data_IF_203723081210
#
_entry.id   IF_203723081210
#
_cell.length_a   1.000
_cell.length_b   1.000
_cell.length_c   1.000
_cell.angle_alpha   90.00
_cell.angle_beta   90.00
_cell.angle_gamma   90.00
#
_symmetry.space_group_name_H-M   'P 1'
#
loop_
_entity.id
_entity.type
_entity.pdbx_description
1 polymer ?
#
# COMPACT_ATOMS: atom_id res chain seq x y z
N UNK A 1 37.85 43.65 15.80
CA UNK A 1 37.54 42.21 15.33
C UNK A 1 37.60 41.60 17.15
N UNK A 2 35.95 40.78 17.07
CA UNK A 2 35.19 40.04 17.79
C UNK A 2 34.60 38.82 17.18
N UNK A 3 35.31 37.55 17.75
CA UNK A 3 34.47 36.69 17.12
C UNK A 3 32.70 36.06 17.23
N UNK A 4 32.31 35.89 16.83
CA UNK A 4 30.99 35.45 17.06
C UNK A 4 31.23 34.40 17.01
N UNK A 5 31.16 33.29 18.50
CA UNK A 5 30.94 32.03 18.79
C UNK A 5 29.68 31.52 18.16
N UNK A 6 30.13 30.54 18.00
CA UNK A 6 29.08 29.16 17.00
C UNK A 6 28.51 28.77 18.46
N UNK A 7 27.10 28.57 18.63
CA UNK A 7 26.02 27.71 19.53
C UNK A 7 25.96 26.59 18.87
N UNK A 8 26.81 25.17 19.84
CA UNK A 8 26.58 23.74 19.35
C UNK A 8 24.72 22.90 19.45
N UNK A 9 24.66 23.10 17.99
CA UNK A 9 23.57 21.63 18.31
C UNK A 9 23.79 21.04 19.04
N UNK A 10 22.53 20.47 19.69
CA UNK A 10 22.42 18.99 20.76
C UNK A 10 22.20 18.56 20.02
N UNK A 11 23.35 17.33 20.28
CA UNK A 11 23.83 16.00 19.51
C UNK A 11 22.51 14.98 19.73
N UNK A 12 21.85 14.13 19.17
CA UNK A 12 20.93 13.05 19.08
C UNK A 12 20.72 12.49 20.72
N UNK A 13 20.06 12.38 21.11
CA UNK A 13 20.06 11.79 22.84
C UNK A 13 20.10 10.12 22.70
N UNK A 14 20.83 9.94 23.77
CA UNK A 14 21.04 8.29 23.74
C UNK A 14 20.45 7.45 23.74
N UNK A 15 19.99 6.75 22.97
CA UNK A 15 18.83 5.26 22.96
C UNK A 15 19.13 4.32 24.71
N UNK A 16 17.84 5.27 25.07
CA UNK A 16 17.88 3.85 26.20
C UNK A 16 18.14 2.63 26.30
N UNK A 17 18.36 1.82 26.46
CA UNK A 17 18.22 0.48 26.44
C UNK A 17 17.67 0.21 27.44
N UNK A 18 16.30 -0.17 27.13
CA UNK A 18 15.15 -1.15 28.39
C UNK A 18 15.46 -2.51 28.13
N UNK A 19 16.26 -3.02 28.95
CA UNK A 19 16.95 -4.39 29.19
C UNK A 19 15.22 -4.93 29.97
N UNK A 20 14.46 -5.55 29.46
CA UNK A 20 13.63 -6.40 30.11
C UNK A 20 14.10 -7.83 30.44
N UNK A 21 14.20 -7.87 31.79
CA UNK A 21 14.18 -9.37 32.25
C UNK A 21 13.30 -10.52 32.24
N UNK A 22 13.94 -11.33 30.95
CA UNK A 22 13.23 -12.39 30.80
C UNK A 22 13.05 -13.49 32.32
N UNK A 23 12.36 -13.49 32.46
CA UNK A 23 12.00 -14.41 33.83
C UNK A 23 11.35 -15.93 33.01
N UNK A 24 12.13 -16.36 32.75
CA UNK A 24 11.12 -17.92 33.02
C UNK A 24 10.37 -18.61 33.63
N UNK A 25 8.97 -18.83 33.51
CA UNK A 25 8.23 -19.53 33.82
C UNK A 25 7.95 -20.93 33.16
N UNK A 26 8.31 -22.14 33.80
CA UNK A 26 8.43 -23.68 33.35
C UNK A 26 7.01 -23.93 33.16
N UNK A 27 6.67 -24.39 32.14
CA UNK A 27 5.55 -25.77 32.16
C UNK A 27 4.34 -25.67 32.82
N UNK A 28 3.37 -25.10 31.42
CA UNK A 28 2.20 -25.23 31.41
C UNK A 28 1.54 -24.62 29.87
N UNK A 29 1.27 -25.53 28.96
CA UNK A 29 0.44 -25.64 27.62
C UNK A 29 1.15 -26.49 26.48
N UNK A 30 0.23 -26.89 26.61
CA UNK A 30 0.19 -28.66 25.38
C UNK A 30 0.87 -28.32 24.20
N UNK A 31 1.25 -29.24 23.18
CA UNK A 31 1.59 -29.28 22.39
C UNK A 31 0.92 -28.91 21.25
N UNK A 32 0.48 -27.81 20.82
CA UNK A 32 -0.10 -27.34 19.49
C UNK A 32 0.96 -26.12 18.72
N UNK A 33 1.11 -26.99 17.57
CA UNK A 33 1.84 -25.54 16.71
C UNK A 33 3.44 -24.97 16.45
N UNK A 34 4.07 -25.98 16.98
CA UNK A 34 5.97 -24.79 16.41
C UNK A 34 5.73 -24.42 14.89
N UNK A 35 4.92 -24.99 14.06
CA UNK A 35 4.50 -24.96 12.66
C UNK A 35 3.85 -23.35 12.70
N UNK A 36 2.92 -23.03 13.36
CA UNK A 36 2.07 -21.63 13.41
C UNK A 36 2.65 -20.31 14.01
N UNK A 37 3.58 -21.27 14.99
CA UNK A 37 4.68 -19.69 15.49
C UNK A 37 5.63 -19.31 14.79
N UNK A 38 6.23 -20.13 14.02
CA UNK A 38 6.78 -19.49 13.31
C UNK A 38 6.46 -18.91 11.60
N UNK A 39 5.42 -19.58 11.04
CA UNK A 39 4.70 -18.87 10.12
C UNK A 39 4.19 -17.21 10.49
N UNK A 40 3.46 -17.46 11.49
CA UNK A 40 2.83 -16.12 12.29
C UNK A 40 4.10 -15.00 12.75
N UNK A 41 5.53 -15.58 13.08
CA UNK A 41 6.57 -14.68 13.24
C UNK A 41 7.08 -14.12 11.33
N UNK A 42 7.18 -15.49 10.63
CA UNK A 42 7.80 -14.89 9.32
C UNK A 42 7.06 -14.05 8.91
N UNK A 43 5.21 -13.62 9.37
CA UNK A 43 4.38 -12.87 8.15
C UNK A 43 4.70 -11.62 9.30
N UNK A 44 4.68 -11.26 10.37
CA UNK A 44 4.37 -10.23 11.13
C UNK A 44 5.65 -9.54 12.00
N UNK A 45 6.88 -10.54 11.50
CA UNK A 45 7.75 -9.94 12.23
C UNK A 45 8.53 -8.69 11.47
N UNK A 46 9.45 -7.61 12.29
CA UNK A 46 10.64 -6.50 12.09
C UNK A 46 11.79 -7.05 11.60
N UNK A 47 11.15 -7.73 9.82
CA UNK A 47 12.59 -8.09 9.06
C UNK A 47 12.52 -9.39 9.35
N UNK A 48 12.57 -10.54 8.42
CA UNK A 48 13.60 -11.71 8.81
C UNK A 48 14.95 -11.10 7.78
N UNK A 49 15.90 -10.96 8.28
CA UNK A 49 17.05 -10.93 6.82
C UNK A 49 17.23 -11.84 6.04
N UNK A 50 16.50 -13.30 6.72
CA UNK A 50 16.96 -14.33 5.38
C UNK A 50 15.71 -14.32 4.29
N UNK A 51 14.96 -13.40 4.08
CA UNK A 51 14.10 -13.56 2.76
C UNK A 51 13.60 -11.78 2.56
N UNK A 52 14.92 -11.30 1.94
CA UNK A 52 14.89 -9.68 1.22
C UNK A 52 13.66 -10.36 0.28
N UNK A 53 13.36 -9.09 0.25
CA UNK A 53 12.50 -8.80 -1.45
C UNK A 53 13.36 -8.63 -2.63
N UNK A 54 13.32 -9.97 -3.85
CA UNK A 54 13.96 -9.98 -4.85
C UNK A 54 12.52 -9.90 -6.42
N UNK A 55 12.78 -8.67 -6.69
CA UNK A 55 12.05 -8.22 -7.94
C UNK A 55 12.31 -9.56 -8.71
N UNK A 56 11.33 -10.03 -9.52
CA UNK A 56 10.76 -10.94 -10.77
C UNK A 56 10.72 -11.91 -10.30
N UNK A 57 11.25 -12.76 -8.64
CA UNK A 57 11.70 -13.84 -8.25
C UNK A 57 10.02 -14.40 -8.40
N UNK A 58 10.18 -16.07 -8.41
CA UNK A 58 8.94 -17.01 -8.17
C UNK A 58 7.85 -16.30 -7.44
N UNK A 59 7.98 -15.83 -6.74
CA UNK A 59 6.82 -15.33 -5.55
C UNK A 59 6.44 -13.99 -5.84
N UNK A 60 7.41 -13.32 -6.09
CA UNK A 60 6.85 -12.04 -7.06
C UNK A 60 6.20 -12.30 -8.39
N UNK A 61 6.35 -12.92 -9.11
CA UNK A 61 5.77 -13.10 -10.45
C UNK A 61 4.50 -14.19 -10.31
N UNK A 62 4.65 -15.14 -9.02
CA UNK A 62 2.70 -15.89 -8.54
C UNK A 62 2.31 -15.11 -7.63
N UNK A 63 2.58 -13.78 -7.29
CA UNK A 63 1.75 -12.98 -6.71
C UNK A 63 1.36 -11.98 -7.85
N UNK A 64 1.89 -11.73 -8.61
CA UNK A 64 1.87 -10.78 -10.46
C UNK A 64 0.52 -11.58 -10.99
N UNK A 65 0.72 -13.02 -11.11
CA UNK A 65 -0.49 -13.39 -11.81
C UNK A 65 -1.48 -13.63 -10.87
N UNK A 66 -1.60 -14.06 -9.72
CA UNK A 66 -2.37 -13.96 -8.86
C UNK A 66 -3.30 -13.11 -8.84
N UNK A 67 -3.18 -12.11 -8.62
CA UNK A 67 -3.60 -10.51 -8.31
C UNK A 67 -3.80 -9.74 -9.95
N UNK A 68 -3.46 -10.14 -11.21
CA UNK A 68 -3.77 -10.09 -12.35
C UNK A 68 -5.07 -11.01 -12.60
N UNK A 69 -4.89 -11.89 -12.56
CA UNK A 69 -5.78 -12.96 -12.56
C UNK A 69 -7.25 -12.22 -11.97
N UNK A 70 -6.87 -12.22 -10.68
CA UNK A 70 -8.21 -11.56 -10.05
C UNK A 70 -8.73 -10.01 -10.23
N UNK A 71 -7.82 -9.29 -10.73
CA UNK A 71 -8.29 -7.77 -11.32
C UNK A 71 -9.42 -8.29 -12.76
N UNK A 72 -8.36 -9.12 -13.28
CA UNK A 72 -9.17 -9.37 -15.00
C UNK A 72 -10.37 -10.21 -14.68
N UNK A 73 -10.74 -10.92 -12.90
CA UNK A 73 -11.91 -11.29 -13.02
C UNK A 73 -13.05 -10.59 -12.62
N UNK A 74 -12.57 -9.80 -11.25
CA UNK A 74 -13.10 -8.15 -10.70
C UNK A 74 -14.00 -7.50 -12.19
N UNK A 75 -12.75 -7.54 -13.35
CA UNK A 75 -13.04 -6.28 -14.32
C UNK A 75 -14.45 -7.04 -14.50
N UNK A 76 -14.57 -8.39 -15.66
CA UNK A 76 -15.35 -9.34 -16.10
C UNK A 76 -16.48 -9.35 -15.49
N UNK A 77 -16.35 -9.61 -14.32
CA UNK A 77 -17.88 -9.21 -13.30
C UNK A 77 -18.16 -8.02 -13.00
N UNK A 78 -17.63 -6.99 -12.96
CA UNK A 78 -18.43 -6.01 -13.02
C UNK A 78 -18.79 -5.45 -14.65
N UNK A 79 -18.52 -5.87 -15.89
CA UNK A 79 -18.76 -5.54 -16.96
C UNK A 79 -20.08 -6.61 -17.24
N UNK A 80 -20.46 -7.67 -16.90
CA UNK A 80 -21.19 -8.63 -16.83
C UNK A 80 -22.44 -8.69 -15.70
N UNK A 81 -22.38 -7.94 -14.99
CA UNK A 81 -22.74 -8.21 -13.97
C UNK A 81 -23.99 -7.38 -13.69
N UNK A 82 -24.69 -7.11 -12.59
CA UNK A 82 -25.90 -6.71 -12.09
C UNK A 82 -25.63 -5.00 -11.83
N UNK A 83 -26.37 -4.43 -11.51
CA UNK A 83 -26.34 -2.63 -10.91
C UNK A 83 -25.35 -3.24 -9.37
N UNK A 84 -26.37 -4.53 -8.61
CA UNK A 84 -26.09 -4.91 -7.49
C UNK A 84 -24.31 -5.50 -7.34
N UNK A 85 -24.06 -6.28 -8.38
CA UNK A 85 -22.69 -6.96 -8.67
C UNK A 85 -21.84 -5.86 -8.69
N UNK A 86 -21.78 -4.93 -9.09
CA UNK A 86 -21.03 -3.76 -9.46
C UNK A 86 -20.95 -2.82 -8.30
N UNK A 87 -21.97 -2.61 -7.47
CA UNK A 87 -22.40 -2.19 -6.45
C UNK A 87 -20.93 -2.50 -4.80
N UNK A 88 -21.09 -4.10 -5.29
CA UNK A 88 -20.64 -5.13 -4.57
C UNK A 88 -19.08 -4.96 -4.64
N UNK A 89 -18.96 -5.00 -5.45
CA UNK A 89 -17.44 -4.91 -5.99
C UNK A 89 -16.88 -3.27 -5.68
N UNK A 90 -17.46 -2.68 -5.76
CA UNK A 90 -16.82 -1.03 -5.55
C UNK A 90 -16.76 -1.34 -3.71
N UNK A 91 -17.33 -1.77 -3.29
CA UNK A 91 -17.56 -1.91 -1.56
C UNK A 91 -16.64 -2.55 -1.46
N UNK A 92 -16.40 -3.93 -2.32
CA UNK A 92 -15.25 -4.48 -1.61
C UNK A 92 -13.54 -3.74 -1.87
N UNK A 93 -13.86 -3.07 -3.21
CA UNK A 93 -12.46 -2.37 -3.36
C UNK A 93 -12.02 -1.55 -2.45
N UNK A 94 -13.38 -0.21 -2.44
CA UNK A 94 -13.27 0.59 -0.57
C UNK A 94 -12.67 -0.17 0.72
N UNK A 95 -13.05 -1.46 1.04
CA UNK A 95 -12.55 -1.88 2.12
C UNK A 95 -11.38 -2.74 1.83
N UNK A 96 -11.08 -3.12 0.78
CA UNK A 96 -9.31 -3.49 0.21
C UNK A 96 -8.42 -2.21 0.84
N UNK A 97 -8.89 -1.45 -0.26
CA UNK A 97 -7.95 -0.25 -0.03
C UNK A 97 -8.26 0.74 1.52
N UNK A 98 -9.11 0.61 2.42
CA UNK A 98 -8.72 0.99 3.49
C UNK A 98 -8.21 -0.14 4.25
N UNK A 99 -8.52 -1.06 4.54
CA UNK A 99 -7.47 -2.26 5.51
C UNK A 99 -6.24 -2.21 5.09
N UNK A 100 -6.05 -2.16 3.65
CA UNK A 100 -4.77 -2.56 3.62
C UNK A 100 -3.82 -0.57 3.80
N UNK A 101 -4.60 0.44 3.84
CA UNK A 101 -3.95 1.53 4.31
C UNK A 101 -3.79 1.93 6.24
N UNK A 102 -5.05 1.45 6.56
CA UNK A 102 -5.15 0.93 8.58
C UNK A 102 -3.73 0.29 8.53
N UNK A 103 -3.70 -1.14 8.31
CA UNK A 103 -2.69 -1.93 8.04
C UNK A 103 -1.46 -1.48 8.13
N UNK A 104 -0.83 -0.64 7.00
CA UNK A 104 0.24 -0.29 6.80
C UNK A 104 0.36 1.63 8.33
N UNK A 105 -0.64 1.95 8.57
CA UNK A 105 -0.37 2.92 9.60
C UNK A 105 -0.04 2.07 10.55
N UNK A 106 -1.08 1.09 11.19
CA UNK A 106 -0.99 0.33 12.64
C UNK A 106 0.35 -0.44 12.56
N UNK A 107 1.09 -0.98 11.30
CA UNK A 107 2.32 -1.79 11.52
C UNK A 107 3.03 -1.13 12.02
N UNK A 108 3.44 0.20 11.26
CA UNK A 108 4.88 0.97 11.44
C UNK A 108 4.46 1.77 12.62
N UNK A 109 3.52 1.96 13.07
CA UNK A 109 3.06 2.79 14.64
C UNK A 109 3.95 1.56 15.95
N UNK A 110 3.74 0.10 15.23
CA UNK A 110 3.81 -0.88 16.38
C UNK A 110 5.21 -1.05 16.33
N UNK A 111 6.01 -0.78 15.31
CA UNK A 111 7.46 -0.89 15.42
C UNK A 111 8.37 0.19 15.40
N UNK A 112 7.63 1.68 15.92
CA UNK A 112 8.30 2.46 16.26
C UNK A 112 8.97 3.36 14.84
N UNK A 113 8.42 3.19 13.72
CA UNK A 113 9.24 3.25 12.49
C UNK A 113 8.03 4.45 12.40
N UNK A 114 7.58 5.52 12.50
CA UNK A 114 6.60 6.18 12.80
C UNK A 114 7.44 7.74 12.52
N UNK A 115 7.39 7.72 11.41
CA UNK A 115 8.38 9.23 11.38
C UNK A 115 6.82 10.44 10.42
N UNK A 116 6.72 11.49 10.86
CA UNK A 116 6.13 12.37 10.26
C UNK A 116 6.63 12.64 9.00
N UNK A 117 7.47 12.41 8.71
CA UNK A 117 8.31 13.06 7.12
C UNK A 117 7.95 11.90 6.35
N UNK A 118 7.71 10.52 6.41
CA UNK A 118 7.81 9.79 6.06
C UNK A 118 5.94 9.33 5.60
N UNK A 119 5.02 10.20 6.02
CA UNK A 119 3.90 9.70 6.24
C UNK A 119 3.45 11.05 5.59
N UNK A 120 3.28 12.14 5.06
CA UNK A 120 2.69 13.10 4.59
C UNK A 120 2.07 12.51 3.56
N UNK A 121 0.54 12.92 3.34
CA UNK A 121 -0.25 12.22 2.28
C UNK A 121 0.41 12.43 0.83
N UNK A 122 1.58 13.30 0.79
CA UNK A 122 2.35 13.07 -0.20
C UNK A 122 2.87 12.21 -0.59
N UNK A 123 3.07 10.88 -0.38
CA UNK A 123 2.81 9.94 -1.61
C UNK A 123 2.04 9.92 -2.41
N UNK A 124 2.29 9.70 -3.46
CA UNK A 124 1.21 9.64 -4.35
C UNK A 124 0.26 8.61 -4.49
N UNK A 125 0.57 7.25 -4.04
CA UNK A 125 -0.06 6.30 -3.48
C UNK A 125 -1.18 5.98 -2.81
N UNK A 126 -0.97 7.10 -1.22
CA UNK A 126 -1.72 7.29 -0.05
C UNK A 126 -2.70 8.19 -1.16
N UNK A 127 -2.19 9.71 -1.77
CA UNK A 127 -3.40 10.34 -2.57
C UNK A 127 -4.13 9.16 -3.13
N UNK A 128 -3.80 8.31 -4.24
CA UNK A 128 -4.45 7.22 -4.64
C UNK A 128 -5.37 6.26 -4.35
N UNK A 129 -5.14 5.93 -3.18
CA UNK A 129 -6.26 5.15 -2.27
C UNK A 129 -7.24 6.19 -1.86
N UNK A 130 -7.19 7.71 -1.89
CA UNK A 130 -7.84 8.29 -1.65
C UNK A 130 -9.03 8.44 -2.19
N UNK A 131 -8.49 8.87 -3.63
CA UNK A 131 -9.31 9.38 -4.78
C UNK A 131 -10.25 8.37 -5.44
N UNK A 132 -9.10 7.04 -5.18
CA UNK A 132 -9.95 5.76 -5.48
C UNK A 132 -11.36 5.55 -4.74
N UNK A 133 -11.19 5.65 -3.64
CA UNK A 133 -12.17 5.37 -2.23
C UNK A 133 -13.02 6.33 -3.26
N UNK A 134 -13.28 7.76 -3.14
CA UNK A 134 -13.77 8.87 -3.17
C UNK A 134 -14.84 8.86 -4.59
N UNK A 135 -13.57 8.43 -5.57
CA UNK A 135 -14.35 8.18 -7.13
C UNK A 135 -15.31 6.96 -7.06
N UNK A 136 -14.89 5.61 -6.55
CA UNK A 136 -15.60 4.94 -6.38
C UNK A 136 -17.15 4.97 -5.71
N UNK A 137 -17.03 5.88 -4.41
CA UNK A 137 -18.39 5.98 -3.68
C UNK A 137 -19.17 7.07 -4.39
N UNK A 138 -18.45 8.24 -5.02
CA UNK A 138 -19.43 9.66 -5.55
C UNK A 138 -19.31 9.65 -7.23
N UNK A 139 -18.86 8.79 -7.85
CA UNK A 139 -18.69 8.60 -9.53
C UNK A 139 -18.65 9.87 -10.15
N UNK A 140 -17.89 10.72 -9.37
CA UNK A 140 -17.31 12.29 -9.92
C UNK A 140 -16.56 12.48 -10.92
N UNK A 141 -17.07 13.20 -12.20
CA UNK A 141 -16.33 13.07 -13.34
C UNK A 141 -14.88 13.42 -13.04
N UNK A 142 -14.27 14.22 -12.07
CA UNK A 142 -13.29 15.01 -12.12
C UNK A 142 -11.97 14.02 -11.46
N UNK A 143 -12.50 12.93 -10.67
CA UNK A 143 -11.79 11.59 -10.21
C UNK A 143 -11.23 10.84 -11.03
N UNK A 144 -12.11 10.53 -12.35
CA UNK A 144 -12.35 9.46 -13.44
C UNK A 144 -10.56 9.85 -14.16
N UNK A 145 -10.21 10.94 -14.47
CA UNK A 145 -8.88 11.05 -14.95
C UNK A 145 -7.97 11.05 -13.92
N UNK A 146 -7.95 11.29 -12.96
CA UNK A 146 -6.73 10.91 -11.67
C UNK A 146 -6.73 9.78 -11.17
N UNK A 147 -7.97 8.65 -11.90
CA UNK A 147 -7.99 7.19 -11.27
C UNK A 147 -7.46 6.14 -12.81
N UNK A 148 -7.54 6.93 -13.29
CA UNK A 148 -7.44 6.58 -14.83
C UNK A 148 -5.24 6.92 -14.91
N UNK A 149 -5.13 8.06 -15.33
CA UNK A 149 -3.97 8.26 -15.66
C UNK A 149 -3.08 7.77 -14.39
N UNK A 150 -3.44 8.58 -12.78
CA UNK A 150 -2.30 8.76 -11.88
C UNK A 150 -2.48 7.49 -11.44
N UNK A 151 -3.61 6.95 -11.06
CA UNK A 151 -3.83 5.08 -10.21
C UNK A 151 -3.44 4.43 -11.33
N UNK A 152 -3.38 4.24 -12.78
CA UNK A 152 -3.08 2.91 -12.90
C UNK A 152 -1.44 3.34 -13.17
N UNK A 153 -0.70 4.45 -13.51
CA UNK A 153 0.72 4.30 -14.36
C UNK A 153 1.22 4.77 -12.72
N UNK A 154 0.99 5.30 -11.38
CA UNK A 154 1.58 5.17 -10.79
C UNK A 154 1.92 3.83 -9.75
N UNK A 155 0.41 3.08 -9.95
CA UNK A 155 0.23 1.97 -8.84
C UNK A 155 0.92 0.87 -9.60
N UNK A 156 1.23 0.59 -11.09
CA UNK A 156 1.86 -0.42 -11.89
C UNK A 156 3.31 -0.17 -11.38
N UNK A 157 3.37 0.74 -10.78
CA UNK A 157 5.14 1.33 -10.52
C UNK A 157 5.01 0.63 -9.15
N UNK A 158 4.81 0.65 -8.26
CA UNK A 158 3.99 -0.17 -7.09
C UNK A 158 3.76 -1.98 -7.26
N UNK A 159 3.38 -2.29 -7.84
CA UNK A 159 3.45 -3.42 -8.59
C UNK A 159 4.03 -4.40 -9.14
N UNK A 160 5.13 -3.33 -9.76
CA UNK A 160 6.56 -3.82 -10.03
C UNK A 160 7.56 -3.73 -9.54
N UNK A 161 7.80 -2.76 -8.66
CA UNK A 161 8.36 -2.35 -7.82
C UNK A 161 8.34 -2.37 -6.44
N UNK A 162 7.84 -3.39 -5.48
CA UNK A 162 6.85 -3.01 -3.91
C UNK A 162 8.41 -1.99 -3.26
N UNK A 163 7.73 -1.01 -2.61
CA UNK A 163 8.22 -0.84 -1.75
C UNK A 163 9.03 -1.20 -0.67
N UNK A 164 8.61 -1.91 -0.30
CA UNK A 164 8.68 -3.12 1.33
C UNK A 164 9.53 -3.90 0.71
N UNK A 165 10.45 -3.58 1.73
CA UNK A 165 12.16 -4.18 1.90
C UNK A 165 11.96 -5.63 2.29
N UNK A 166 10.57 -6.35 2.06
CA UNK A 166 10.25 -7.63 2.64
C UNK A 166 9.65 -8.57 1.72
N UNK A 167 10.42 -9.84 1.42
CA UNK A 167 9.83 -10.84 0.43
C UNK A 167 8.46 -11.39 0.71
N UNK A 168 7.81 -12.07 0.17
CA UNK A 168 6.75 -12.75 0.48
C UNK A 168 6.90 -13.84 1.74
N UNK A 169 6.21 -14.38 2.46
CA UNK A 169 4.75 -13.62 2.90
C UNK A 169 4.56 -12.36 3.25
N UNK A 170 5.37 -11.79 3.80
CA UNK A 170 5.56 -10.72 4.96
C UNK A 170 4.13 -9.51 5.00
N UNK A 171 3.11 -9.32 5.84
CA UNK A 171 2.06 -8.73 5.45
C UNK A 171 2.61 -7.19 4.83
N UNK A 172 3.51 -6.77 5.02
CA UNK A 172 3.62 -5.70 3.96
C UNK A 172 3.92 -5.71 2.76
N UNK A 173 4.49 -7.01 2.52
CA UNK A 173 4.78 -6.88 0.89
C UNK A 173 3.29 -7.50 0.62
N UNK A 174 2.43 -8.51 1.14
CA UNK A 174 1.10 -8.29 0.63
C UNK A 174 0.16 -7.17 0.62
N UNK A 175 0.37 -6.57 1.83
CA UNK A 175 -0.59 -5.39 1.75
C UNK A 175 -0.62 -4.07 0.54
N UNK A 176 1.11 -4.03 0.32
CA UNK A 176 1.62 -3.01 -0.62
C UNK A 176 1.04 -4.11 -2.10
N UNK A 177 1.53 -4.86 -2.19
CA UNK A 177 1.17 -6.02 -3.20
C UNK A 177 -0.72 -5.60 -3.94
N UNK A 178 -1.50 -5.93 -2.48
CA UNK A 178 -3.24 -5.85 -2.51
C UNK A 178 -3.76 -4.80 -3.23
N UNK A 179 -3.21 -3.39 -2.39
CA UNK A 179 -3.44 -2.02 -2.37
C UNK A 179 -3.35 -1.56 -3.97
N UNK A 180 -1.63 -1.55 -4.00
CA UNK A 180 -1.51 -1.44 -5.48
C UNK A 180 -2.23 -1.53 -7.20
N UNK A 181 -2.30 -3.23 -6.99
CA UNK A 181 -3.43 -3.96 -7.63
C UNK A 181 -4.89 -3.48 -8.13
N UNK A 182 -5.26 -3.17 -6.54
CA UNK A 182 -6.55 -2.43 -5.83
C UNK A 182 -6.90 -0.84 -6.87
N UNK A 183 -5.90 -0.27 -7.07
CA UNK A 183 -5.69 1.20 -7.49
C UNK A 183 -5.46 0.89 -8.86
N UNK A 184 -4.58 0.03 -9.81
CA UNK A 184 -4.73 -0.16 -11.18
C UNK A 184 -6.18 -1.03 -11.41
N UNK A 185 -6.91 -1.82 -10.93
CA UNK A 185 -8.32 -1.91 -11.17
C UNK A 185 -8.99 -0.89 -10.96
N UNK A 186 -9.35 -0.07 -9.87
CA UNK A 186 -10.12 0.90 -9.62
C UNK A 186 -10.01 1.82 -10.84
N UNK A 187 -8.64 2.13 -11.21
CA UNK A 187 -8.69 3.14 -12.83
C UNK A 187 -8.99 2.07 -13.95
N UNK A 188 -8.87 1.35 -14.16
CA UNK A 188 -9.20 -0.02 -15.08
C UNK A 188 -10.65 0.36 -15.23
N UNK A 189 -11.54 0.37 -14.32
CA UNK A 189 -12.83 0.08 -13.76
C UNK A 189 -13.56 0.90 -14.06
N UNK A 190 -13.29 2.35 -14.26
CA UNK A 190 -13.92 2.98 -14.76
C UNK A 190 -13.79 3.87 -16.23
N UNK A 191 -12.52 2.83 -16.79
CA UNK A 191 -12.71 2.88 -18.24
C UNK A 191 -13.23 1.60 -18.56
N UNK A 192 -13.32 0.58 -18.73
CA UNK A 192 -14.09 -0.19 -19.41
C UNK A 192 -15.50 -0.89 -18.57
N UNK A 193 -15.68 -0.40 -17.58
CA UNK A 193 -17.32 -0.83 -16.68
C UNK A 193 -17.74 0.31 -16.65
N UNK A 194 -17.58 1.85 -16.12
CA UNK A 194 -18.15 3.04 -16.02
C UNK A 194 -18.44 3.28 -17.54
N UNK A 195 -17.41 3.42 -18.36
CA UNK A 195 -17.45 3.81 -20.13
C UNK A 195 -16.74 4.94 -19.82
N UNK A 196 -16.06 5.24 -19.24
CA UNK A 196 -15.36 6.94 -19.30
C UNK A 196 -14.33 7.13 -20.44
N UNK A 197 -14.78 8.00 -21.28
CA UNK A 197 -13.99 8.39 -22.33
C UNK A 197 -13.01 9.31 -22.06
N UNK A 198 -11.34 9.36 -22.07
CA UNK A 198 -10.46 10.35 -21.76
C UNK A 198 -10.11 10.92 -22.68
N UNK A 199 -10.07 12.17 -22.27
CA UNK A 199 -10.49 13.42 -22.92
C UNK A 199 -8.93 14.38 -22.59
N UNK A 200 -8.28 14.55 -24.21
CA UNK A 200 -7.03 15.74 -23.87
C UNK A 200 -7.01 16.80 -22.72
N UNK A 201 -8.16 17.29 -23.11
CA UNK A 201 -8.18 18.16 -21.92
C UNK A 201 -8.08 18.68 -20.47
N UNK A 202 -8.75 16.39 -19.71
CA UNK A 202 -8.57 16.16 -18.53
C UNK A 202 -7.05 15.44 -18.69
N UNK A 203 -6.44 15.40 -19.29
CA UNK A 203 -5.25 14.38 -19.85
C UNK A 203 -4.28 15.49 -18.69
N UNK A 204 -4.05 16.80 -20.11
CA UNK A 204 -3.51 17.54 -19.80
C UNK A 204 -3.52 18.17 -18.45
N UNK A 205 -4.87 18.57 -17.72
CA UNK A 205 -5.11 19.05 -16.38
C UNK A 205 -4.74 18.26 -15.37
N UNK A 206 -4.99 16.86 -15.53
CA UNK A 206 -4.28 15.93 -14.48
C UNK A 206 -2.70 15.95 -14.37
N UNK A 207 -2.28 16.02 -15.84
CA UNK A 207 -0.10 16.35 -15.92
C UNK A 207 -0.08 17.69 -14.85
N UNK A 208 -0.78 18.84 -15.27
CA UNK A 208 -0.89 19.94 -14.46
C UNK A 208 -0.74 19.71 -13.30
N UNK A 209 -1.52 19.11 -12.76
CA UNK A 209 -1.93 18.74 -11.28
C UNK A 209 -0.64 18.17 -10.37
N UNK A 210 -0.08 17.08 -11.61
CA UNK A 210 0.95 16.20 -11.16
C UNK A 210 2.26 17.17 -11.42
N UNK A 211 2.41 17.96 -11.96
CA UNK A 211 3.80 18.80 -11.78
C UNK A 211 3.53 19.84 -11.15
N UNK A 212 2.80 20.46 -10.63
CA UNK A 212 2.27 21.71 -9.59
C UNK A 212 2.40 20.47 -8.26
N UNK A 213 2.54 19.35 -7.90
CA UNK A 213 2.41 18.56 -6.79
C UNK A 213 3.55 18.17 -6.83
N UNK A 214 4.93 18.12 -8.14
CA UNK A 214 5.92 17.49 -7.72
C UNK A 214 6.97 18.47 -7.89
N UNK A 215 6.70 20.22 -7.93
CA UNK A 215 7.56 21.14 -7.58
C UNK A 215 7.59 21.77 -6.21
#
# INVERSE_FOLDING_TARGET
MKERASVPFPGPAPKASLSVPLRASPGLLGSTNRGEAGVLDSFFAAGDPANPFVIFRGAHLLSLAVLAALGYGTLRLGQSGSEETRLRIKRGMIALLLVTFVEGHFWHVFHGEWAVAERLPLHMCGAMVWVSIYGLCTDRPWTHPLMYYLGIAGAIQGVLQPDSPYGFPHVRFVATMISHTTIVVAGLWVILVEEYAPNLRSTLWTLALVHVYAT
#
